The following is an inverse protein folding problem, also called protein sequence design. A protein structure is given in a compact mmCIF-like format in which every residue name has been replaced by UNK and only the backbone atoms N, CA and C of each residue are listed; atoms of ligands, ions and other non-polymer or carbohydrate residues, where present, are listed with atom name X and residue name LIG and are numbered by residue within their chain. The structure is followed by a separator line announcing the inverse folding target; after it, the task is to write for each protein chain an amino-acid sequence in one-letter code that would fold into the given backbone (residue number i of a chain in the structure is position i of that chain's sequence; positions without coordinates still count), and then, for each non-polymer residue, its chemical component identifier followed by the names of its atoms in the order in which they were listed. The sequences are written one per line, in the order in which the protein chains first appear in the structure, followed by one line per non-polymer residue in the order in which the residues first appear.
data_IF_017082266138
#
_entry.id   IF_017082266138
#
_cell.length_a   1.000
_cell.length_b   1.000
_cell.length_c   1.000
_cell.angle_alpha   90.00
_cell.angle_beta   90.00
_cell.angle_gamma   90.00
#
_symmetry.space_group_name_H-M   'P 1'
#
loop_
_entity.id
_entity.type
_entity.pdbx_description
1 polymer ?
#
# COMPACT_ATOMS: atom_id res chain seq x y z
N UNK A 1 -1.51 -36.88 8.93
CA UNK A 1 -0.17 -35.82 9.10
C UNK A 1 0.62 -35.56 10.53
N UNK A 2 1.43 -35.91 10.49
CA UNK A 2 1.59 -35.49 12.31
C UNK A 2 1.79 -34.37 12.85
N UNK A 3 1.85 -34.17 13.86
CA UNK A 3 1.25 -32.78 14.61
C UNK A 3 2.31 -31.89 14.24
N UNK A 4 3.60 -32.33 14.52
CA UNK A 4 4.84 -31.48 14.09
C UNK A 4 4.99 -30.71 12.76
N UNK A 5 4.91 -31.85 11.65
CA UNK A 5 4.45 -31.25 10.54
C UNK A 5 3.21 -30.04 9.91
N UNK A 6 2.36 -30.23 10.82
CA UNK A 6 1.20 -29.39 10.71
C UNK A 6 1.46 -28.16 11.65
N UNK A 7 1.74 -27.90 12.50
CA UNK A 7 2.45 -27.07 13.09
C UNK A 7 3.73 -26.18 12.66
N UNK A 8 4.55 -26.89 12.11
CA UNK A 8 5.68 -26.52 10.95
C UNK A 8 4.97 -25.34 10.08
N UNK A 9 4.11 -26.44 9.29
CA UNK A 9 3.21 -26.00 7.95
C UNK A 9 2.30 -24.48 8.35
N UNK A 10 2.16 -24.32 9.77
CA UNK A 10 1.20 -23.25 10.07
C UNK A 10 2.38 -22.50 10.53
N UNK A 11 3.54 -22.56 11.29
CA UNK A 11 4.55 -21.56 11.56
C UNK A 11 4.91 -20.33 9.92
N UNK A 12 5.16 -21.34 8.72
CA UNK A 12 5.75 -20.72 7.48
C UNK A 12 4.56 -20.23 7.03
N UNK A 13 3.52 -19.88 7.49
CA UNK A 13 2.30 -19.10 7.24
C UNK A 13 2.13 -18.07 7.88
N UNK A 14 2.47 -17.69 9.22
CA UNK A 14 2.69 -16.30 10.06
C UNK A 14 3.06 -15.29 9.46
N UNK A 15 2.43 -13.62 9.60
CA UNK A 15 2.78 -13.06 8.77
C UNK A 15 3.03 -11.82 9.77
N UNK A 16 2.76 -12.21 11.00
CA UNK A 16 2.71 -10.86 11.90
C UNK A 16 3.47 -11.07 13.39
N UNK A 17 4.03 -10.35 14.05
CA UNK A 17 4.71 -10.79 15.63
C UNK A 17 4.05 -11.18 16.26
N UNK A 18 2.49 -10.75 16.42
CA UNK A 18 1.46 -10.96 17.30
C UNK A 18 0.62 -12.42 17.22
N UNK A 19 0.69 -13.08 15.95
CA UNK A 19 0.54 -14.65 15.09
C UNK A 19 1.58 -15.42 15.78
N UNK A 20 2.62 -14.94 15.57
CA UNK A 20 4.14 -15.53 16.22
C UNK A 20 4.15 -15.75 17.86
N UNK A 21 3.38 -14.75 18.50
CA UNK A 21 3.51 -14.72 20.17
C UNK A 21 2.18 -15.67 20.46
N UNK A 22 0.95 -16.19 19.49
CA UNK A 22 -0.06 -16.49 19.78
C UNK A 22 0.77 -18.06 19.69
N UNK A 23 1.15 -18.18 18.49
CA UNK A 23 1.53 -19.98 18.15
C UNK A 23 2.49 -20.02 19.18
N UNK A 24 3.56 -19.44 19.72
CA UNK A 24 4.56 -19.95 21.01
C UNK A 24 3.50 -20.14 22.12
N UNK A 25 2.42 -19.35 22.42
CA UNK A 25 2.11 -19.72 23.55
C UNK A 25 0.76 -21.03 23.35
N UNK A 26 0.85 -21.16 22.03
CA UNK A 26 -0.20 -22.26 21.73
C UNK A 26 0.90 -23.71 22.05
N UNK A 27 2.22 -23.67 21.62
CA UNK A 27 3.22 -24.64 21.79
C UNK A 27 3.31 -24.95 23.32
N UNK A 28 3.74 -23.59 24.17
CA UNK A 28 3.62 -23.97 25.49
C UNK A 28 2.81 -24.98 25.96
N UNK A 29 1.66 -24.82 25.69
CA UNK A 29 0.36 -25.16 26.07
C UNK A 29 0.07 -26.53 25.61
N UNK A 30 0.95 -27.26 24.61
CA UNK A 30 0.72 -28.42 23.75
C UNK A 30 1.70 -28.97 24.40
N UNK A 31 2.66 -28.96 24.99
CA UNK A 31 3.86 -29.37 25.80
C UNK A 31 3.71 -29.52 26.84
N UNK A 32 3.11 -28.47 27.45
CA UNK A 32 2.72 -28.54 29.10
C UNK A 32 1.08 -29.76 29.40
N UNK A 33 0.37 -30.62 27.86
CA UNK A 33 -0.23 -31.09 27.96
C UNK A 33 0.16 -32.63 27.46
N UNK A 34 1.34 -32.70 27.12
CA UNK A 34 2.46 -33.77 26.86
C UNK A 34 2.09 -34.32 25.16
N UNK A 35 1.03 -33.23 24.78
CA UNK A 35 0.67 -33.61 23.13
C UNK A 35 1.73 -33.21 22.35
N UNK A 36 2.78 -32.46 23.02
CA UNK A 36 4.37 -32.48 21.66
C UNK A 36 5.28 -32.88 22.81
N UNK A 37 6.17 -33.56 22.36
CA UNK A 37 7.58 -34.05 22.68
C UNK A 37 8.81 -33.05 22.84
N UNK A 38 9.54 -33.41 23.56
CA UNK A 38 10.39 -32.18 23.54
C UNK A 38 11.45 -32.20 22.38
N UNK A 39 11.70 -33.11 21.89
CA UNK A 39 12.37 -32.42 20.61
C UNK A 39 11.80 -32.10 19.59
N UNK A 40 10.36 -32.23 19.53
CA UNK A 40 9.98 -31.39 18.82
C UNK A 40 9.03 -29.92 19.20
N UNK A 41 9.04 -29.74 20.07
CA UNK A 41 8.74 -28.25 20.85
C UNK A 41 9.92 -27.61 21.06
N UNK A 42 11.29 -27.94 21.21
CA UNK A 42 12.79 -27.40 21.16
C UNK A 42 12.85 -27.34 19.25
N UNK A 43 12.63 -28.00 18.54
CA UNK A 43 12.58 -27.77 17.00
C UNK A 43 11.67 -26.89 16.85
N UNK A 44 10.15 -26.94 17.04
CA UNK A 44 9.35 -25.26 16.39
C UNK A 44 9.85 -23.85 17.02
N UNK A 45 10.19 -24.46 18.72
CA UNK A 45 11.11 -22.94 18.76
C UNK A 45 12.33 -22.34 18.60
N UNK A 46 12.95 -22.95 18.01
CA UNK A 46 14.26 -22.89 17.17
C UNK A 46 13.46 -22.27 15.71
N UNK A 47 12.48 -23.12 15.25
CA UNK A 47 12.35 -22.27 13.99
C UNK A 47 11.03 -20.99 13.96
N UNK A 48 10.61 -20.60 14.91
CA UNK A 48 9.57 -19.26 15.78
C UNK A 48 10.70 -18.40 15.99
N UNK A 49 12.37 -18.73 16.56
CA UNK A 49 12.83 -17.81 16.44
C UNK A 49 13.08 -17.42 15.46
N UNK A 50 13.97 -17.96 14.57
CA UNK A 50 14.35 -17.59 13.10
C UNK A 50 13.09 -16.94 12.26
N UNK A 51 12.01 -17.23 12.46
CA UNK A 51 10.64 -16.37 11.83
C UNK A 51 10.29 -15.23 12.41
N UNK A 52 10.57 -14.61 13.70
CA UNK A 52 10.81 -13.68 14.93
C UNK A 52 12.06 -12.83 14.26
N UNK A 53 12.87 -13.34 13.81
CA UNK A 53 14.29 -12.51 13.19
C UNK A 53 13.81 -12.40 11.90
N UNK A 54 13.32 -12.78 10.86
CA UNK A 54 12.52 -12.72 9.42
C UNK A 54 11.56 -11.75 9.93
N UNK A 55 10.47 -11.81 10.62
CA UNK A 55 9.72 -10.53 10.81
C UNK A 55 10.15 -9.37 11.33
N UNK A 56 11.70 -9.23 11.95
CA UNK A 56 11.39 -8.05 13.14
C UNK A 56 12.80 -7.78 11.68
N UNK A 57 13.49 -8.34 10.79
CA UNK A 57 14.17 -7.80 9.38
C UNK A 57 13.39 -6.78 8.76
N UNK A 58 12.19 -7.68 8.02
CA UNK A 58 11.39 -7.10 7.15
C UNK A 58 11.07 -5.62 7.39
N UNK A 59 11.33 -4.85 8.89
CA UNK A 59 11.79 -3.18 9.22
C UNK A 59 13.09 -2.71 8.86
N UNK A 60 14.01 -3.81 9.25
CA UNK A 60 16.05 -3.19 9.36
C UNK A 60 16.29 -2.44 8.16
N UNK A 61 15.61 -2.22 7.28
CA UNK A 61 15.74 -1.58 5.87
C UNK A 61 15.61 0.21 6.09
N UNK A 62 14.65 0.31 7.19
CA UNK A 62 14.58 1.64 8.06
C UNK A 62 13.45 2.53 7.01
N UNK A 63 12.81 1.97 5.91
CA UNK A 63 12.05 2.35 5.06
C UNK A 63 10.70 1.48 5.16
N UNK A 64 10.07 2.27 6.09
CA UNK A 64 8.72 1.73 6.32
C UNK A 64 8.32 1.95 5.18
N UNK A 65 8.07 0.99 4.84
CA UNK A 65 6.64 0.76 3.32
C UNK A 65 5.89 2.30 3.17
N UNK A 66 6.50 3.21 2.38
CA UNK A 66 5.46 4.56 1.89
C UNK A 66 3.90 3.56 2.21
N UNK A 67 2.92 4.49 2.80
CA UNK A 67 1.77 4.41 3.02
C UNK A 67 0.99 4.37 1.36
N UNK A 68 2.05 4.91 0.42
CA UNK A 68 1.50 4.94 -0.69
C UNK A 68 2.49 4.43 -1.62
N UNK A 69 2.62 4.17 -2.77
CA UNK A 69 3.84 3.27 -3.74
C UNK A 69 3.95 4.45 -4.85
N UNK A 70 3.23 5.48 -4.08
CA UNK A 70 4.10 6.52 -5.27
C UNK A 70 4.62 7.66 -4.41
N UNK A 71 5.86 8.24 -4.61
CA UNK A 71 6.71 9.14 -4.27
C UNK A 71 5.32 10.69 -3.60
N UNK A 72 5.82 10.63 -2.06
CA UNK A 72 5.02 11.85 -1.37
C UNK A 72 6.46 13.33 -1.94
N UNK A 73 5.37 14.14 -2.45
CA UNK A 73 5.76 15.19 -3.06
C UNK A 73 6.03 16.23 -1.90
N UNK A 74 7.07 17.01 -2.07
CA UNK A 74 8.16 18.03 -0.87
C UNK A 74 7.10 19.16 -1.50
N UNK A 75 6.82 20.14 -0.33
CA UNK A 75 6.31 21.44 -0.59
C UNK A 75 7.31 22.14 -1.91
N UNK A 76 6.97 22.44 -2.94
CA UNK A 76 7.54 23.40 -3.50
C UNK A 76 7.78 24.80 -2.87
N UNK A 77 9.21 25.51 -2.98
CA UNK A 77 9.32 26.82 -2.30
C UNK A 77 9.33 27.64 -3.91
N UNK A 78 8.75 27.20 -4.80
CA UNK A 78 8.90 28.54 -5.69
C UNK A 78 7.12 28.48 -6.02
N UNK A 79 6.98 29.82 -6.46
CA UNK A 79 5.78 30.32 -6.38
C UNK A 79 5.15 30.18 -7.29
N UNK A 80 3.95 30.65 -7.52
CA UNK A 80 2.64 29.95 -8.72
C UNK A 80 3.42 30.29 -9.66
N UNK A 81 3.43 31.39 -10.12
CA UNK A 81 4.14 31.98 -11.60
C UNK A 81 5.46 31.25 -11.78
N UNK A 82 6.09 30.91 -11.27
CA UNK A 82 7.78 30.12 -11.53
C UNK A 82 7.15 28.53 -11.96
N UNK A 83 6.44 28.18 -10.65
CA UNK A 83 5.71 27.07 -11.61
C UNK A 83 4.92 26.57 -12.74
N UNK A 84 4.69 27.95 -13.04
CA UNK A 84 3.94 28.02 -14.22
C UNK A 84 4.40 28.21 -15.77
N UNK A 85 5.50 28.98 -15.62
CA UNK A 85 6.73 29.12 -16.37
C UNK A 85 7.76 28.76 -16.69
N UNK A 86 8.44 27.35 -15.53
CA UNK A 86 9.18 26.83 -15.10
C UNK A 86 9.23 25.52 -15.82
N UNK A 87 10.51 24.37 -16.44
CA UNK A 87 10.35 23.37 -16.54
C UNK A 87 9.37 22.34 -15.60
N UNK A 88 8.68 21.92 -16.36
CA UNK A 88 7.96 21.18 -15.67
C UNK A 88 8.41 19.86 -15.30
N UNK A 89 8.36 19.47 -14.14
CA UNK A 89 8.93 17.63 -13.75
C UNK A 89 9.00 16.59 -15.15
N UNK A 90 9.90 16.13 -16.00
CA UNK A 90 9.12 15.42 -17.07
C UNK A 90 8.81 14.07 -16.82
N UNK A 91 8.91 13.56 -15.59
CA UNK A 91 9.02 11.82 -14.96
C UNK A 91 7.29 12.33 -14.34
N UNK A 92 7.04 13.49 -13.71
CA UNK A 92 5.59 13.78 -13.36
C UNK A 92 4.91 13.65 -14.56
N UNK A 93 5.18 14.29 -15.13
CA UNK A 93 4.51 15.16 -16.70
C UNK A 93 4.32 14.11 -17.29
N UNK A 94 5.41 12.77 -17.41
CA UNK A 94 4.82 11.59 -18.23
C UNK A 94 3.78 10.53 -17.83
N UNK A 95 3.83 10.43 -16.17
CA UNK A 95 3.00 9.87 -15.35
C UNK A 95 1.40 10.85 -15.54
N UNK A 96 1.44 11.89 -15.19
CA UNK A 96 0.02 12.45 -15.64
C UNK A 96 -0.54 11.90 -17.06
N UNK A 97 0.38 12.03 -17.81
CA UNK A 97 -0.22 11.64 -19.19
C UNK A 97 -0.25 10.41 -19.35
N UNK A 98 0.01 9.42 -18.88
CA UNK A 98 0.30 7.74 -19.02
C UNK A 98 -1.24 7.65 -18.47
N UNK A 99 -1.69 8.45 -16.92
CA UNK A 99 -2.79 8.02 -16.24
C UNK A 99 -3.80 8.33 -16.97
N UNK A 100 -4.04 9.50 -17.59
CA UNK A 100 -5.22 10.45 -17.68
C UNK A 100 -5.54 9.62 -19.64
N UNK A 101 -4.76 8.52 -19.66
CA UNK A 101 -5.21 7.57 -20.99
C UNK A 101 -5.54 6.16 -20.48
N UNK A 102 -5.72 6.14 -19.47
CA UNK A 102 -6.23 5.24 -19.15
C UNK A 102 -7.45 5.29 -18.70
N UNK A 103 -8.29 4.77 -19.21
CA UNK A 103 -9.88 5.16 -19.44
C UNK A 103 -10.73 4.58 -18.31
N UNK A 104 -10.45 5.73 -17.13
CA UNK A 104 -11.20 5.83 -15.61
C UNK A 104 -12.62 6.24 -15.95
N UNK A 105 -12.64 7.03 -16.97
CA UNK A 105 -14.18 7.65 -17.61
C UNK A 105 -14.53 6.95 -18.67
N UNK A 106 -16.48 7.57 -18.54
CA UNK A 106 -16.58 6.47 -19.36
C UNK A 106 -16.53 7.59 -21.28
N UNK A 107 -16.99 6.80 -21.89
CA UNK A 107 -16.63 7.61 -23.57
C UNK A 107 -17.08 9.33 -23.46
N UNK A 108 -18.41 8.98 -22.90
CA UNK A 108 -19.70 10.19 -23.05
C UNK A 108 -19.09 11.54 -22.38
N UNK A 109 -17.64 11.37 -21.20
CA UNK A 109 -17.42 12.14 -20.15
C UNK A 109 -16.25 12.48 -20.24
N UNK A 110 -15.16 11.69 -21.37
CA UNK A 110 -13.81 12.26 -21.64
C UNK A 110 -13.83 13.34 -22.12
N UNK A 111 -14.17 14.27 -22.38
CA UNK A 111 -14.43 15.73 -23.03
C UNK A 111 -14.83 16.46 -22.48
N UNK A 112 -14.98 16.36 -20.73
CA UNK A 112 -15.47 17.04 -20.00
C UNK A 112 -14.44 17.57 -19.28
N UNK A 113 -13.24 16.53 -18.87
CA UNK A 113 -12.08 16.49 -17.73
C UNK A 113 -10.94 16.81 -18.68
N UNK A 114 -9.74 17.71 -18.08
CA UNK A 114 -8.66 17.71 -18.50
C UNK A 114 -8.02 16.81 -18.16
N UNK A 115 -6.79 16.65 -18.72
CA UNK A 115 -5.44 15.54 -18.79
C UNK A 115 -5.41 15.41 -17.46
N UNK A 116 -5.25 16.69 -16.26
CA UNK A 116 -4.80 16.44 -15.18
C UNK A 116 -5.83 15.92 -14.50
N UNK A 117 -7.00 16.43 -14.86
CA UNK A 117 -8.23 15.91 -13.90
C UNK A 117 -8.79 14.56 -14.05
N UNK A 118 -8.69 13.58 -15.16
CA UNK A 118 -8.66 12.50 -15.78
C UNK A 118 -7.19 11.40 -14.69
N UNK A 119 -6.57 12.27 -14.76
CA UNK A 119 -5.31 10.97 -14.62
C UNK A 119 -5.47 11.01 -12.72
N UNK A 120 -6.24 12.19 -12.18
CA UNK A 120 -6.67 11.92 -10.75
C UNK A 120 -7.93 11.21 -10.38
N UNK A 121 -8.66 11.32 -11.46
CA UNK A 121 -10.21 10.43 -11.13
C UNK A 121 -9.45 8.48 -11.53
N UNK A 122 -8.42 8.65 -12.54
CA UNK A 122 -8.15 7.31 -12.56
C UNK A 122 -7.77 7.00 -11.06
N UNK A 123 -6.78 7.36 -10.11
CA UNK A 123 -6.49 7.00 -8.84
C UNK A 123 -7.56 6.72 -8.03
N UNK A 124 -8.55 7.12 -8.04
CA UNK A 124 -9.74 7.61 -7.66
C UNK A 124 -10.49 5.73 -7.90
N UNK A 125 -10.64 5.80 -9.30
CA UNK A 125 -11.17 4.44 -9.56
C UNK A 125 -10.29 3.49 -9.22
N UNK A 126 -9.08 3.40 -9.51
CA UNK A 126 -8.23 2.48 -8.91
C UNK A 126 -8.10 2.00 -7.47
N UNK A 127 -8.28 2.89 -6.77
CA UNK A 127 -8.83 2.08 -5.34
C UNK A 127 -10.10 2.21 -4.84
N UNK A 128 -11.38 2.94 -5.41
CA UNK A 128 -12.65 1.81 -5.67
C UNK A 128 -12.70 0.36 -6.07
N UNK A 129 -11.78 0.15 -6.81
CA UNK A 129 -11.42 -1.29 -7.96
C UNK A 129 -10.93 -2.30 -6.76
N UNK A 130 -9.88 -1.42 -6.21
CA UNK A 130 -9.40 -2.78 -5.28
C UNK A 130 -9.47 -2.48 -3.58
N UNK A 131 -10.19 -1.55 -3.29
CA UNK A 131 -11.23 -1.25 -1.76
C UNK A 131 -12.39 -1.12 -1.30
N UNK A 132 -13.24 -1.70 -2.47
CA UNK A 132 -14.76 -1.03 -2.86
C UNK A 132 -14.79 0.76 -2.29
N UNK A 133 -13.86 1.61 -2.01
CA UNK A 133 -14.00 3.21 -1.62
C UNK A 133 -12.45 3.25 -2.06
N UNK A 134 -12.25 4.99 -1.75
CA UNK A 134 -11.51 5.48 -2.26
C UNK A 134 -11.14 6.77 -0.77
N UNK A 135 -10.70 6.60 -0.15
CA UNK A 135 -10.19 6.59 1.50
C UNK A 135 -8.77 7.87 1.64
N UNK A 136 -8.60 7.69 0.32
CA UNK A 136 -7.03 8.80 0.00
C UNK A 136 -7.38 10.44 -0.04
N UNK A 137 -6.52 10.74 0.87
CA UNK A 137 -6.56 12.35 1.43
C UNK A 137 -6.67 13.18 -0.72
N UNK A 138 -6.96 14.54 -0.23
CA UNK A 138 -6.58 15.04 -1.43
C UNK A 138 -4.98 15.27 -2.12
N UNK A 139 -3.77 15.42 -1.14
CA UNK A 139 -2.93 15.77 -0.95
C UNK A 139 -2.48 14.90 -1.78
N UNK A 140 -2.95 13.34 -1.45
CA UNK A 140 -2.23 12.05 -1.85
C UNK A 140 -2.88 11.51 -3.23
N UNK A 141 -4.40 11.84 -3.77
CA UNK A 141 -4.60 11.46 -4.84
C UNK A 141 -3.44 12.57 -5.37
N UNK A 142 -3.18 13.69 -5.93
CA UNK A 142 -2.77 15.01 -6.03
C UNK A 142 -1.34 14.32 -6.40
N UNK A 143 -0.47 13.52 -5.73
CA UNK A 143 0.76 12.75 -5.63
C UNK A 143 0.98 11.97 -6.41
N UNK A 144 0.27 11.07 -6.27
CA UNK A 144 -0.20 10.00 -7.19
C UNK A 144 -0.01 10.01 -8.44
N UNK A 145 -1.23 11.33 -9.06
CA UNK A 145 -1.73 11.82 -10.36
C UNK A 145 -0.37 12.20 -10.92
N UNK A 146 -0.05 12.95 -10.27
CA UNK A 146 1.16 13.93 -10.72
C UNK A 146 0.45 15.59 -10.91
N UNK A 147 -0.74 15.73 -10.11
CA UNK A 147 -1.32 17.39 -10.09
C UNK A 147 -1.27 17.88 -9.00
N UNK A 148 -1.77 18.83 -8.72
CA UNK A 148 -2.24 19.67 -7.84
C UNK A 148 -3.25 19.20 -6.95
N UNK A 149 -3.30 19.81 -5.50
CA UNK A 149 -4.50 19.89 -4.66
C UNK A 149 -5.52 20.08 -5.29
N UNK A 150 -5.58 21.48 -6.09
CA UNK A 150 -6.49 21.83 -6.72
C UNK A 150 -7.18 21.47 -7.66
N UNK A 151 -6.20 20.83 -8.82
CA UNK A 151 -6.73 20.04 -9.64
C UNK A 151 -7.39 18.68 -8.86
N UNK A 152 -7.48 18.09 -8.05
CA UNK A 152 -7.73 17.11 -7.55
C UNK A 152 -9.23 17.57 -7.11
N UNK A 153 -9.58 18.75 -6.27
CA UNK A 153 -10.86 18.66 -6.03
C UNK A 153 -11.56 19.39 -6.93
N UNK A 154 -11.32 20.28 -8.13
CA UNK A 154 -11.97 20.70 -9.51
C UNK A 154 -12.64 19.34 -10.05
N UNK A 155 -11.59 18.15 -10.34
CA UNK A 155 -11.77 17.06 -10.65
C UNK A 155 -13.36 16.27 -10.10
N UNK A 156 -13.36 15.99 -8.62
CA UNK A 156 -14.28 15.49 -7.67
C UNK A 156 -15.57 16.62 -7.80
N UNK A 157 -15.04 17.89 -7.67
CA UNK A 157 -16.06 18.45 -8.17
C UNK A 157 -16.91 18.56 -9.37
N UNK A 158 -16.16 18.47 -10.49
CA UNK A 158 -17.00 17.86 -11.38
C UNK A 158 -17.74 17.25 -11.75
N UNK A 159 -17.07 15.59 -11.39
CA UNK A 159 -17.71 14.74 -11.32
C UNK A 159 -18.36 14.37 -10.30
N UNK A 160 -18.92 15.05 -8.93
CA UNK A 160 -19.76 14.84 -8.61
C UNK A 160 -21.13 15.97 -9.09
N UNK A 161 -21.43 16.43 -10.71
CA UNK A 161 -22.32 17.36 -10.95
C UNK A 161 -22.72 16.35 -12.35
N UNK A 162 -22.04 15.65 -13.13
CA UNK A 162 -22.43 14.30 -14.09
C UNK A 162 -22.93 13.48 -13.43
#
# INVERSE_FOLDING_TARGET
MDLYSTLSLWLTNIRSLAELDDFCRQIWKLYGEELLGEADAERLCEKAERQRANLKKAPADGRALPRSSYPQRPLSERGRREAASGLRDPVRWRRKRRLARMQAIRPEFAGEFTEGESAALYIVMCDCRQHGKCDRSVKEIGDRAGVGPTTVRNALRKASRL
#
